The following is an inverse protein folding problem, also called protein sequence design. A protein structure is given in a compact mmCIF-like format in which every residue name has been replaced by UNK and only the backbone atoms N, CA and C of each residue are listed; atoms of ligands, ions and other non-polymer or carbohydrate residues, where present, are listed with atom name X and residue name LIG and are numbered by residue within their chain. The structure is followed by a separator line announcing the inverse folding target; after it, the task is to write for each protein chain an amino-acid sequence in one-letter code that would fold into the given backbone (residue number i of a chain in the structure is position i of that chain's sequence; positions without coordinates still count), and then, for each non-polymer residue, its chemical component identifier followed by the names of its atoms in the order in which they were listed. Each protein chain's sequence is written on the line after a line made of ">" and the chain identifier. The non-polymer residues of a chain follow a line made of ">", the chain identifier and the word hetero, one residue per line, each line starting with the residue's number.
data_IF_495580673690
#
_entry.id   IF_495580673690
#
_cell.length_a   1.000
_cell.length_b   1.000
_cell.length_c   1.000
_cell.angle_alpha   90.00
_cell.angle_beta   90.00
_cell.angle_gamma   90.00
#
_symmetry.space_group_name_H-M   'P 1'
#
loop_
_entity.id
_entity.type
_entity.pdbx_description
1 polymer ?
#
# COMPACT_ATOMS: atom_id res chain seq x y z
N UNK A 1 29.98 -27.45 6.82
CA UNK A 1 29.73 -26.79 8.01
C UNK A 1 29.47 -25.25 7.83
N UNK A 2 30.37 -24.96 7.44
CA UNK A 2 30.69 -23.06 7.34
C UNK A 2 29.83 -22.78 6.20
N UNK A 3 29.72 -23.39 5.61
CA UNK A 3 28.74 -22.68 4.56
C UNK A 3 27.49 -22.75 5.12
N UNK A 4 26.79 -23.58 5.40
CA UNK A 4 25.11 -23.49 5.96
C UNK A 4 25.12 -22.77 7.10
N UNK A 5 25.97 -22.75 8.06
CA UNK A 5 26.05 -21.69 9.03
C UNK A 5 25.85 -20.11 9.05
N UNK A 6 26.54 -19.49 7.55
CA UNK A 6 26.68 -18.47 6.78
C UNK A 6 25.32 -18.19 6.41
N UNK A 7 24.84 -19.34 5.82
CA UNK A 7 23.59 -19.21 4.91
C UNK A 7 22.23 -19.12 6.05
N UNK A 8 22.37 -19.95 7.52
CA UNK A 8 21.27 -19.06 8.38
C UNK A 8 21.31 -18.20 8.96
N UNK A 9 22.96 -17.72 9.30
CA UNK A 9 22.90 -16.15 9.62
C UNK A 9 22.44 -15.23 8.79
N UNK A 10 22.67 -15.25 7.42
CA UNK A 10 22.50 -14.30 6.39
C UNK A 10 20.94 -14.92 6.62
N UNK A 11 20.07 -15.76 6.40
CA UNK A 11 18.65 -15.84 6.70
C UNK A 11 17.85 -15.24 7.78
N UNK A 12 18.81 -15.05 9.20
CA UNK A 12 18.14 -14.59 9.65
C UNK A 12 18.51 -13.42 10.19
N UNK A 13 19.41 -12.35 9.54
CA UNK A 13 19.81 -11.42 9.70
C UNK A 13 18.89 -10.63 8.25
N UNK A 14 18.50 -11.47 7.44
CA UNK A 14 17.57 -11.26 5.95
C UNK A 14 16.19 -10.90 6.93
N UNK A 15 15.46 -11.62 7.40
CA UNK A 15 14.14 -12.03 8.27
C UNK A 15 14.13 -11.05 9.53
N UNK A 16 15.20 -10.67 10.18
CA UNK A 16 15.04 -9.67 10.80
C UNK A 16 15.29 -8.27 10.37
N UNK A 17 15.86 -7.62 9.40
CA UNK A 17 16.10 -6.85 8.79
C UNK A 17 14.65 -6.81 8.12
N UNK A 18 13.63 -7.43 7.54
CA UNK A 18 12.44 -7.48 6.71
C UNK A 18 11.42 -7.19 7.56
N UNK A 19 11.22 -7.80 9.34
CA UNK A 19 10.62 -7.44 9.74
C UNK A 19 10.71 -5.83 10.46
N UNK A 20 11.98 -5.44 10.49
CA UNK A 20 12.17 -3.91 11.13
C UNK A 20 11.46 -3.26 10.16
N UNK A 21 11.69 -3.43 8.72
CA UNK A 21 10.95 -2.65 7.73
C UNK A 21 9.89 -2.93 7.44
N UNK A 22 9.09 -3.93 7.95
CA UNK A 22 7.76 -4.11 7.72
C UNK A 22 7.02 -3.08 9.08
N UNK A 23 7.58 -3.24 10.16
CA UNK A 23 7.50 -2.28 11.49
C UNK A 23 7.67 -0.83 11.02
N UNK A 24 8.18 -0.39 10.32
CA UNK A 24 8.56 1.22 9.82
C UNK A 24 7.32 1.27 8.68
N UNK A 25 6.68 0.14 7.97
CA UNK A 25 5.90 0.97 7.10
C UNK A 25 4.72 0.88 7.88
N UNK A 26 4.12 -0.43 9.02
CA UNK A 26 3.29 -0.31 9.82
C UNK A 26 3.03 1.05 10.93
N UNK A 27 4.27 1.66 10.99
CA UNK A 27 4.04 3.17 11.67
C UNK A 27 3.50 4.26 10.91
N UNK A 28 3.94 4.01 9.07
CA UNK A 28 3.43 5.10 8.73
C UNK A 28 1.31 4.97 9.15
N UNK A 29 0.99 3.83 9.15
CA UNK A 29 -0.66 4.10 9.27
C UNK A 29 -0.98 5.30 10.31
N UNK A 30 -0.14 5.12 11.37
CA UNK A 30 -0.69 6.42 12.28
C UNK A 30 0.31 7.80 11.68
N UNK A 31 1.01 7.89 11.18
CA UNK A 31 1.45 8.91 10.24
C UNK A 31 0.30 9.46 9.29
N UNK A 32 -0.41 8.58 8.63
CA UNK A 32 -1.42 8.91 7.36
C UNK A 32 -2.40 9.29 8.14
N UNK A 33 -3.05 8.89 8.98
CA UNK A 33 -3.88 8.93 10.02
C UNK A 33 -4.26 10.29 10.82
N UNK A 34 -2.70 10.97 10.92
CA UNK A 34 -2.36 12.18 11.93
C UNK A 34 -2.42 13.09 10.78
N UNK A 35 -1.88 12.98 9.70
CA UNK A 35 -1.76 13.67 8.46
C UNK A 35 -3.02 14.52 8.15
N UNK A 36 -4.31 13.24 8.01
CA UNK A 36 -5.32 13.32 7.68
C UNK A 36 -6.17 13.97 7.90
N UNK A 37 -6.40 13.90 9.64
CA UNK A 37 -6.87 14.44 10.49
C UNK A 37 -6.31 15.63 10.66
N UNK A 38 -4.95 15.92 10.95
CA UNK A 38 -5.17 17.58 10.76
C UNK A 38 -5.07 18.30 9.74
N UNK A 39 -5.28 17.97 8.53
CA UNK A 39 -5.59 18.58 7.32
C UNK A 39 -7.34 18.70 7.39
N UNK A 40 -8.25 18.07 7.73
CA UNK A 40 -9.86 17.93 7.74
C UNK A 40 -10.17 18.51 9.03
N UNK A 41 -11.26 19.26 8.63
CA UNK A 41 -12.13 19.97 10.18
C UNK A 41 -12.57 18.82 11.19
N UNK A 42 -12.27 19.53 12.38
CA UNK A 42 -12.32 18.82 13.68
C UNK A 42 -13.34 17.49 13.65
N UNK A 43 -14.51 18.34 12.85
CA UNK A 43 -16.02 17.19 13.19
C UNK A 43 -15.76 16.23 12.56
N UNK A 44 -14.94 15.87 11.89
CA UNK A 44 -14.33 14.78 10.92
C UNK A 44 -13.08 13.87 11.16
N UNK A 45 -12.40 14.47 12.41
CA UNK A 45 -11.19 14.02 13.27
C UNK A 45 -11.72 12.23 13.09
N UNK A 46 -12.48 12.00 14.40
CA UNK A 46 -12.82 10.85 14.67
C UNK A 46 -13.07 9.65 13.61
N UNK A 47 -13.83 9.96 12.26
CA UNK A 47 -14.12 8.94 11.28
C UNK A 47 -12.95 9.25 10.21
N UNK A 48 -11.91 10.20 10.08
CA UNK A 48 -10.88 10.03 9.26
C UNK A 48 -10.05 8.65 10.33
N UNK A 49 -9.57 9.09 11.69
CA UNK A 49 -8.84 7.90 12.68
C UNK A 49 -9.97 6.68 12.22
N UNK A 50 -10.74 6.46 12.39
CA UNK A 50 -11.66 5.29 11.93
C UNK A 50 -11.25 4.33 10.42
N UNK A 51 -11.49 5.45 9.72
CA UNK A 51 -11.14 4.53 8.66
C UNK A 51 -9.99 4.69 7.77
N UNK A 52 -9.05 5.18 8.57
CA UNK A 52 -7.23 4.22 8.81
C UNK A 52 -7.18 3.47 9.66
N UNK A 53 -7.88 3.57 10.38
CA UNK A 53 -8.06 2.19 11.04
C UNK A 53 -8.67 1.26 10.61
N UNK A 54 -9.51 0.87 10.03
CA UNK A 54 -10.37 0.08 9.50
C UNK A 54 -9.87 -0.37 8.46
N UNK A 55 -9.39 0.09 7.56
CA UNK A 55 -7.96 -0.34 6.52
C UNK A 55 -7.53 -0.95 6.35
N UNK A 56 -6.67 -0.74 7.63
CA UNK A 56 -5.56 -1.67 7.86
C UNK A 56 -6.07 -3.00 8.48
N UNK A 57 -6.76 -3.07 9.51
CA UNK A 57 -7.83 -4.79 9.69
C UNK A 57 -8.46 -5.32 8.54
N UNK A 58 -8.73 -4.36 7.98
CA UNK A 58 -9.91 -4.98 7.19
C UNK A 58 -8.70 -5.38 5.78
N UNK A 59 -8.24 -4.17 5.14
CA UNK A 59 -6.45 -4.87 4.66
C UNK A 59 -6.15 -6.06 4.55
N UNK A 60 -5.66 -5.90 6.00
CA UNK A 60 -4.98 -6.62 5.99
C UNK A 60 -5.56 -8.73 6.03
N UNK A 61 -6.87 -8.39 6.49
CA UNK A 61 -7.60 -9.78 6.32
C UNK A 61 -7.95 -10.89 5.28
N UNK A 62 -8.52 -9.08 4.39
CA UNK A 62 -8.65 -9.47 2.70
C UNK A 62 -7.14 -10.02 1.77
N UNK A 63 -6.25 -9.15 2.14
CA UNK A 63 -5.16 -9.42 1.25
C UNK A 63 -4.67 -10.70 2.13
N UNK A 64 -4.13 -10.83 3.12
CA UNK A 64 -4.37 -12.37 3.72
C UNK A 64 -5.22 -13.72 3.30
N UNK A 65 -6.25 -13.04 2.87
CA UNK A 65 -7.63 -14.55 2.79
C UNK A 65 -7.15 -14.66 1.09
N UNK A 66 -7.07 -13.59 0.00
CA UNK A 66 -6.93 -13.84 -1.10
C UNK A 66 -5.85 -13.50 -2.24
N UNK A 67 -5.60 -11.54 -1.34
CA UNK A 67 -4.76 -11.14 -2.29
C UNK A 67 -3.37 -11.58 -2.26
N UNK A 68 -2.81 -11.67 -1.30
CA UNK A 68 -1.55 -12.52 -1.52
C UNK A 68 -1.35 -13.58 -2.43
N UNK A 69 -2.20 -14.27 -2.37
CA UNK A 69 -2.52 -15.59 -3.53
C UNK A 69 -2.59 -14.93 -5.22
N UNK A 70 -3.58 -13.95 -5.11
CA UNK A 70 -2.91 -12.82 -6.63
C UNK A 70 -2.12 -12.40 -6.72
N UNK A 71 -1.51 -11.93 -5.54
CA UNK A 71 0.22 -11.37 -6.30
C UNK A 71 1.19 -12.09 -6.04
N UNK A 72 1.63 -13.32 -5.58
CA UNK A 72 2.25 -13.84 -5.61
C UNK A 72 2.28 -15.23 -6.05
N UNK A 73 0.99 -15.94 -6.48
CA UNK A 73 0.50 -17.13 -7.05
C UNK A 73 0.85 -16.89 -8.35
N UNK A 74 1.06 -18.35 -9.12
CA UNK A 74 1.43 -18.50 -10.29
C UNK A 74 0.86 -18.02 -11.26
N UNK A 75 1.32 -17.53 -12.19
CA UNK A 75 0.32 -16.43 -13.46
C UNK A 75 1.12 -15.63 -14.19
N UNK A 76 0.61 -15.71 -15.39
CA UNK A 76 1.59 -14.72 -15.83
C UNK A 76 0.94 -12.82 -16.17
N UNK A 77 -0.66 -12.76 -15.89
CA UNK A 77 -1.00 -11.47 -15.51
C UNK A 77 -1.96 -11.31 -14.33
N UNK A 78 -2.20 -12.11 -13.73
CA UNK A 78 -2.99 -12.54 -12.39
C UNK A 78 -2.32 -13.73 -11.63
N UNK A 79 -1.91 -13.73 -10.29
CA UNK A 79 -1.68 -15.00 -9.27
C UNK A 79 -2.80 -15.71 -9.63
N UNK A 80 -2.83 -17.13 -9.02
CA UNK A 80 -3.47 -17.70 -8.80
C UNK A 80 -3.96 -17.57 -7.26
N UNK A 81 -5.53 -17.93 -7.21
CA UNK A 81 -5.73 -17.61 -5.65
C UNK A 81 -5.62 -18.58 -5.04
N UNK A 82 -4.82 -18.09 -3.31
CA UNK A 82 -4.70 -19.51 -2.60
C UNK A 82 -5.65 -18.46 -0.64
N UNK A 83 -6.79 -19.52 -0.88
CA UNK A 83 -7.48 -18.79 0.49
C UNK A 83 -6.62 -18.94 1.55
N UNK A 84 -5.77 -18.19 2.15
CA UNK A 84 -5.54 -18.18 3.76
C UNK A 84 -4.38 -19.56 3.89
N UNK A 85 -3.89 -20.19 2.41
CA UNK A 85 -3.00 -20.48 2.20
C UNK A 85 -1.39 -20.32 1.93
N UNK A 86 -0.14 -20.44 2.79
CA UNK A 86 0.40 -19.84 2.32
C UNK A 86 1.53 -20.90 1.78
N UNK A 87 1.32 -22.07 1.94
CA UNK A 87 2.32 -22.79 1.27
C UNK A 87 2.81 -23.20 -0.02
N UNK A 88 1.92 -22.67 -1.03
CA UNK A 88 2.70 -22.13 -2.53
C UNK A 88 3.60 -21.29 -2.79
N UNK A 89 4.41 -20.46 -1.24
CA UNK A 89 4.94 -19.38 -1.90
C UNK A 89 6.34 -19.93 -1.21
N UNK A 90 7.76 -19.93 -1.68
CA UNK A 90 8.92 -20.14 -1.13
C UNK A 90 9.52 -18.72 -1.31
N UNK A 91 9.69 -17.96 0.10
CA UNK A 91 10.81 -16.86 0.61
C UNK A 91 12.15 -16.87 0.77
N UNK A 92 12.84 -17.99 -0.35
CA UNK A 92 14.14 -18.23 -0.74
C UNK A 92 15.08 -18.54 0.62
N UNK A 93 14.16 -18.56 2.13
CA UNK A 93 14.86 -18.69 3.23
C UNK A 93 14.31 -17.57 4.01
N UNK A 94 13.73 -16.99 3.30
CA UNK A 94 12.52 -16.08 4.24
C UNK A 94 11.39 -16.86 5.17
N UNK A 95 10.89 -16.12 6.29
CA UNK A 95 9.53 -17.06 6.74
C UNK A 95 8.52 -16.40 5.75
N UNK A 96 7.83 -16.88 5.27
CA UNK A 96 6.72 -16.65 4.59
C UNK A 96 5.51 -16.14 4.98
N UNK A 97 5.28 -15.95 6.51
CA UNK A 97 4.75 -15.15 7.52
C UNK A 97 4.91 -13.73 7.62
N UNK A 98 6.57 -13.54 7.86
CA UNK A 98 7.28 -12.24 8.26
C UNK A 98 6.92 -11.79 6.31
N UNK A 99 6.99 -12.24 5.37
CA UNK A 99 6.54 -11.52 3.83
C UNK A 99 5.37 -11.29 3.58
N UNK A 100 4.03 -12.22 4.49
CA UNK A 100 2.84 -12.07 4.65
C UNK A 100 2.85 -10.61 5.53
N UNK A 101 3.43 -10.62 6.25
CA UNK A 101 3.19 -9.18 7.44
C UNK A 101 3.68 -8.18 6.54
N UNK A 102 4.82 -8.19 6.01
CA UNK A 102 5.63 -7.11 4.74
C UNK A 102 4.61 -6.46 3.94
N UNK A 103 4.46 -7.48 3.59
CA UNK A 103 3.72 -7.22 2.10
C UNK A 103 2.46 -6.79 2.67
N UNK A 104 1.41 -7.17 3.07
CA UNK A 104 0.09 -6.53 3.84
C UNK A 104 0.04 -5.08 4.13
N UNK A 105 1.59 -4.68 5.01
CA UNK A 105 1.36 -3.18 5.01
C UNK A 105 1.33 -2.15 4.00
N UNK A 106 2.30 -2.66 2.97
CA UNK A 106 2.25 -2.24 2.03
C UNK A 106 0.77 -1.90 0.84
N UNK A 107 0.42 -3.27 1.04
CA UNK A 107 -1.20 -3.41 0.61
C UNK A 107 -2.59 -2.05 1.44
N UNK A 108 -1.91 -2.01 2.85
CA UNK A 108 -2.56 -1.20 3.54
C UNK A 108 -2.65 -0.22 3.35
N UNK A 109 -1.20 0.58 3.05
CA UNK A 109 -0.51 1.86 2.46
C UNK A 109 -0.95 2.57 1.42
N UNK A 110 -1.27 1.62 0.17
CA UNK A 110 -2.04 1.74 -1.06
C UNK A 110 -3.82 2.36 -0.90
N UNK A 111 -4.16 1.54 0.05
CA UNK A 111 -5.84 2.26 0.08
C UNK A 111 -6.09 3.26 1.32
N UNK A 112 -5.18 3.55 1.80
CA UNK A 112 -4.62 4.66 2.64
C UNK A 112 -4.19 5.84 2.13
N UNK A 113 -3.55 5.79 1.23
CA UNK A 113 -3.17 7.14 0.21
C UNK A 113 -4.75 7.44 -0.13
N UNK A 114 -5.72 6.42 -0.93
CA UNK A 114 -7.09 6.81 -1.41
C UNK A 114 -7.90 7.49 0.02
N UNK A 115 -7.91 7.41 1.15
CA UNK A 115 -8.14 8.24 2.16
C UNK A 115 -8.62 9.36 2.12
N UNK A 116 -6.88 10.09 1.80
CA UNK A 116 -6.84 11.72 2.13
C UNK A 116 -7.50 12.49 0.92
N UNK A 117 -7.46 11.79 -0.51
CA UNK A 117 -8.49 12.16 -1.74
C UNK A 117 -9.50 12.53 -1.09
N UNK A 118 -10.82 11.58 -0.51
CA UNK A 118 -11.69 11.49 -0.56
C UNK A 118 -12.08 11.65 1.02
N UNK A 119 -11.45 12.41 1.64
CA UNK A 119 -11.57 13.14 3.20
C UNK A 119 -12.98 13.58 3.01
N UNK A 120 -13.48 14.00 4.09
CA UNK A 120 -14.89 14.65 3.92
C UNK A 120 -15.77 14.66 3.09
N UNK A 121 -15.76 13.83 2.18
CA UNK A 121 -16.95 13.81 1.04
C UNK A 121 -17.14 12.31 0.35
N UNK A 122 -16.67 11.20 1.14
CA UNK A 122 -17.32 9.70 1.17
C UNK A 122 -17.96 9.49 2.45
N UNK A 123 -18.34 8.63 1.93
CA UNK A 123 -19.35 7.65 3.13
C UNK A 123 -18.60 6.67 4.06
N UNK A 124 -18.91 6.61 5.10
CA UNK A 124 -17.81 5.62 5.82
C UNK A 124 -17.88 4.46 4.76
N UNK A 125 -19.54 3.56 4.61
CA UNK A 125 -19.90 2.25 4.10
C UNK A 125 -18.89 2.17 2.80
N UNK A 126 -19.18 2.98 1.74
CA UNK A 126 -18.56 3.53 0.95
C UNK A 126 -17.03 3.02 0.56
N UNK A 127 -16.42 3.96 2.04
CA UNK A 127 -15.12 3.45 2.32
C UNK A 127 -14.73 2.19 2.09
N UNK A 128 -15.37 1.45 2.95
CA UNK A 128 -15.16 0.27 3.23
C UNK A 128 -15.06 -1.02 2.23
N UNK A 129 -16.28 -0.45 1.35
CA UNK A 129 -16.36 -1.50 -0.34
C UNK A 129 -15.08 -0.92 -0.80
N UNK A 130 -14.44 0.04 -1.26
CA UNK A 130 -13.22 0.41 -1.22
C UNK A 130 -12.07 -0.50 -1.27
N UNK A 131 -11.91 -0.17 0.09
CA UNK A 131 -11.09 -0.77 0.55
C UNK A 131 -11.19 -2.55 0.23
N UNK A 132 -11.87 -3.12 0.30
CA UNK A 132 -12.47 -4.38 -0.14
C UNK A 132 -11.61 -4.54 -1.87
N UNK A 133 -12.26 -3.73 -2.37
CA UNK A 133 -11.61 -3.82 -3.96
C UNK A 133 -10.02 -3.77 -4.15
N UNK A 134 -9.69 -2.20 -3.53
CA UNK A 134 -8.04 -2.51 -3.08
C UNK A 134 -7.67 -3.88 -3.22
N UNK A 135 -7.52 -4.11 -1.78
CA UNK A 135 -7.00 -5.30 -1.01
C UNK A 135 -7.01 -6.34 -1.75
N UNK A 136 -8.13 -6.99 -2.40
CA UNK A 136 -8.84 -7.78 -2.76
C UNK A 136 -8.03 -8.04 -4.88
N UNK A 137 -8.27 -6.94 -5.41
CA UNK A 137 -8.07 -6.70 -6.60
C UNK A 137 -7.49 -5.72 -7.32
N UNK A 138 -7.36 -4.64 -6.82
CA UNK A 138 -6.48 -3.47 -7.54
C UNK A 138 -4.84 -3.79 -7.38
N UNK A 139 -4.65 -3.44 -6.18
CA UNK A 139 -3.82 -3.62 -5.20
C UNK A 139 -2.53 -5.03 -5.99
N UNK A 140 -3.12 -6.59 -5.70
CA UNK A 140 -2.75 -7.67 -5.82
C UNK A 140 -2.44 -7.94 -6.94
N UNK A 141 -3.35 -7.45 -7.81
CA UNK A 141 -3.19 -7.81 -10.04
C UNK A 141 -2.04 -6.91 -9.85
N UNK A 142 -1.79 -5.48 -9.52
CA UNK A 142 -1.10 -4.71 -10.74
C UNK A 142 0.75 -4.76 -9.71
N UNK A 143 0.33 -5.20 -8.36
CA UNK A 143 1.80 -6.01 -7.84
C UNK A 143 1.99 -7.23 -7.75
N UNK A 144 1.13 -8.27 -8.98
CA UNK A 144 1.37 -9.40 -9.50
C UNK A 144 2.45 -8.92 -10.88
N UNK A 145 1.90 -7.99 -11.60
CA UNK A 145 2.89 -7.64 -12.84
C UNK A 145 4.26 -7.51 -12.55
N UNK A 146 4.76 -7.31 -11.47
CA UNK A 146 5.93 -6.47 -11.04
C UNK A 146 6.57 -7.34 -10.11
N UNK A 147 6.22 -7.08 -9.15
CA UNK A 147 6.68 -7.75 -7.66
C UNK A 147 6.37 -9.22 -7.27
N UNK A 148 5.40 -9.60 -7.95
CA UNK A 148 4.89 -11.53 -8.09
C UNK A 148 5.27 -11.91 -9.25
N UNK A 149 5.96 -11.33 -9.99
CA UNK A 149 7.06 -12.13 -11.73
C UNK A 149 5.95 -12.35 -12.77
N UNK A 150 5.15 -10.98 -12.39
CA UNK A 150 4.30 -11.32 -13.55
C UNK A 150 4.84 -10.60 -15.14
N UNK A 151 3.92 -10.09 -16.17
CA UNK A 151 4.50 -9.70 -16.81
C UNK A 151 5.49 -8.49 -17.23
N UNK A 152 5.22 -7.44 -16.61
CA UNK A 152 6.63 -6.27 -16.45
C UNK A 152 8.00 -6.88 -15.89
N UNK A 153 7.76 -8.18 -14.76
CA UNK A 153 9.18 -8.58 -14.26
C UNK A 153 9.59 -9.08 -15.39
N UNK A 154 8.75 -10.01 -16.68
CA UNK A 154 9.20 -11.27 -17.20
C UNK A 154 10.87 -11.19 -18.09
N UNK A 155 11.65 -11.30 -17.52
CA UNK A 155 12.95 -10.97 -18.41
C UNK A 155 13.26 -12.15 -19.30
N UNK A 156 12.56 -13.20 -19.70
CA UNK A 156 12.55 -14.14 -20.70
C UNK A 156 13.04 -13.80 -21.53
N UNK A 157 13.37 -14.03 -23.17
CA UNK A 157 14.23 -13.85 -24.13
C UNK A 157 12.63 -14.33 -24.95
N UNK A 158 12.19 -13.21 -25.45
CA UNK A 158 10.49 -13.05 -26.58
C UNK A 158 9.76 -12.27 -25.66
N UNK A 159 9.73 -12.49 -24.42
CA UNK A 159 8.91 -11.50 -23.39
C UNK A 159 8.52 -9.95 -24.25
N UNK A 160 7.43 -9.64 -23.59
CA UNK A 160 7.44 -7.80 -24.10
C UNK A 160 7.72 -6.98 -23.66
N UNK A 161 8.50 -7.16 -22.77
CA UNK A 161 9.38 -6.13 -21.92
C UNK A 161 10.48 -6.07 -22.57
N UNK A 162 11.14 -7.36 -23.03
CA UNK A 162 12.82 -7.68 -23.52
C UNK A 162 12.66 -7.72 -24.84
N UNK A 163 11.90 -7.90 -25.64
CA UNK A 163 11.45 -7.41 -26.92
C UNK A 163 11.18 -5.90 -27.41
N UNK A 164 10.25 -4.98 -26.58
CA UNK A 164 10.13 -3.65 -26.85
C UNK A 164 11.04 -2.96 -26.04
N UNK A 165 11.74 -3.00 -24.82
CA UNK A 165 12.65 -2.05 -24.24
C UNK A 165 13.76 -2.94 -23.73
N UNK A 166 14.16 -3.90 -24.05
CA UNK A 166 15.30 -4.72 -24.03
C UNK A 166 16.03 -4.74 -22.51
N UNK A 167 14.62 -4.59 -21.58
CA UNK A 167 14.70 -4.55 -20.09
C UNK A 167 13.76 -4.87 -19.24
N UNK A 168 13.78 -5.59 -18.53
CA UNK A 168 12.18 -5.45 -16.80
C UNK A 168 11.96 -4.23 -16.63
N UNK A 169 10.52 -4.22 -16.50
CA UNK A 169 10.35 -2.98 -15.61
C UNK A 169 10.29 -3.16 -14.08
N UNK A 170 11.68 -2.47 -12.94
CA UNK A 170 11.78 -2.05 -11.84
C UNK A 170 11.12 -1.32 -10.92
N UNK A 171 10.41 -1.93 -10.04
CA UNK A 171 9.85 -0.90 -8.92
C UNK A 171 10.37 -1.92 -7.63
N UNK A 172 11.30 -0.67 -6.80
CA UNK A 172 11.96 -1.15 -5.44
C UNK A 172 11.18 -1.29 -4.43
N UNK A 173 10.64 -0.10 -4.15
CA UNK A 173 10.21 0.56 -2.37
C UNK A 173 8.29 0.81 -3.28
N UNK A 174 8.15 0.15 -3.96
CA UNK A 174 6.21 0.85 -4.31
C UNK A 174 6.14 2.12 -4.96
N UNK A 175 7.06 2.81 -5.52
CA UNK A 175 6.71 4.28 -6.23
C UNK A 175 5.49 3.86 -7.20
N UNK A 176 5.21 2.98 -7.99
CA UNK A 176 4.02 2.37 -8.61
C UNK A 176 3.11 1.17 -8.41
N UNK A 177 3.39 0.69 -7.73
CA UNK A 177 2.79 -0.49 -7.14
C UNK A 177 2.00 0.42 -5.98
N UNK A 178 2.69 0.76 -4.72
CA UNK A 178 1.77 1.13 -3.85
C UNK A 178 1.30 2.87 -4.00
N UNK A 179 1.98 3.72 -4.50
CA UNK A 179 1.51 5.24 -4.64
C UNK A 179 1.28 5.58 -6.03
N UNK A 180 1.45 5.08 -7.26
CA UNK A 180 0.66 5.32 -8.49
C UNK A 180 -0.47 4.28 -8.26
N UNK A 181 -0.77 3.20 -7.75
CA UNK A 181 -1.82 2.36 -7.29
C UNK A 181 -3.09 3.77 -6.51
N UNK A 182 -2.35 3.49 -5.25
CA UNK A 182 -2.93 4.47 -4.54
C UNK A 182 -3.54 6.18 -5.18
N UNK A 183 -2.54 6.04 -5.92
CA UNK A 183 -3.02 7.96 -6.38
C UNK A 183 -3.81 7.75 -7.99
N UNK A 184 -4.09 6.63 -8.46
CA UNK A 184 -4.77 6.87 -9.54
C UNK A 184 -6.02 6.04 -9.25
N UNK A 185 -6.14 5.46 -8.46
CA UNK A 185 -7.92 4.98 -7.60
C UNK A 185 -8.13 6.54 -6.81
N UNK A 186 -7.24 7.59 -6.18
CA UNK A 186 -7.79 9.03 -5.56
C UNK A 186 -7.91 9.80 -6.88
N UNK A 187 -7.64 10.19 -7.77
CA UNK A 187 -7.58 10.49 -8.66
C UNK A 187 -9.30 10.18 -9.18
N UNK A 188 -9.28 9.12 -9.60
CA UNK A 188 -10.73 8.76 -10.18
C UNK A 188 -11.86 8.82 -8.77
N UNK A 189 -11.52 8.69 -7.79
CA UNK A 189 -12.69 8.69 -6.36
C UNK A 189 -12.72 10.67 -6.39
N UNK A 190 -11.34 11.34 -6.39
CA UNK A 190 -11.79 12.43 -6.78
C UNK A 190 -12.65 13.62 -7.36
N UNK A 191 -12.16 12.49 -8.78
CA UNK A 191 -13.35 13.37 -9.99
C UNK A 191 -14.83 12.99 -9.85
N UNK A 192 -15.16 11.66 -9.13
CA UNK A 192 -16.26 11.00 -9.25
C UNK A 192 -16.98 11.75 -7.79
N UNK A 193 -16.61 12.28 -6.76
CA UNK A 193 -16.98 12.50 -5.24
C UNK A 193 -16.88 14.07 -5.86
N UNK A 194 -16.46 14.83 -6.98
CA UNK A 194 -16.41 16.15 -6.50
C UNK A 194 -16.00 16.96 -5.64
N UNK A 195 -15.73 17.88 -5.32
CA UNK A 195 -15.30 18.69 -4.33
C UNK A 195 -16.11 19.22 -3.26
N UNK A 196 -15.35 19.33 -2.07
CA UNK A 196 -16.11 19.21 -0.44
C UNK A 196 -17.26 20.40 -0.55
N UNK A 197 -18.09 19.99 0.30
CA UNK A 197 -18.91 20.78 0.07
C UNK A 197 -18.23 22.36 1.25
N UNK A 198 -18.82 22.91 0.27
CA UNK A 198 -18.70 24.49 0.82
C UNK A 198 -17.19 25.25 0.39
N UNK A 199 -16.79 24.10 -0.33
CA UNK A 199 -15.95 24.83 -1.31
C UNK A 199 -15.46 25.37 -2.60
N UNK A 200 -16.87 25.73 -3.41
CA UNK A 200 -17.13 26.67 -3.87
C UNK A 200 -18.52 27.04 -3.79
N UNK A 201 -18.50 28.87 -4.04
CA UNK A 201 -19.83 30.02 -3.25
C UNK A 201 -20.62 29.89 -4.63
N UNK A 202 -21.58 30.11 -3.80
CA UNK A 202 -22.79 30.36 -5.06
C UNK A 202 -22.30 31.12 -6.16
N UNK A 203 -21.08 31.73 -6.52
CA UNK A 203 -20.34 32.77 -6.98
C UNK A 203 -19.98 32.06 -8.02
N UNK A 204 -19.52 31.01 -7.82
CA UNK A 204 -18.55 30.09 -7.94
C UNK A 204 -16.89 30.15 -7.44
N UNK A 205 -16.46 30.46 -6.79
CA UNK A 205 -15.28 31.68 -6.18
C UNK A 205 -15.16 30.46 -5.41
N UNK A 206 -13.67 30.00 -5.22
CA UNK A 206 -13.31 29.05 -4.08
C UNK A 206 -12.91 29.60 -2.73
N UNK A 207 -13.30 28.82 -1.77
CA UNK A 207 -13.39 28.72 -0.78
C UNK A 207 -12.14 28.17 0.63
N UNK A 208 -11.14 28.47 1.13
CA UNK A 208 -10.30 27.95 1.86
C UNK A 208 -11.38 27.17 2.90
N UNK A 209 -10.66 25.83 3.14
CA UNK A 209 -11.44 25.07 4.22
C UNK A 209 -10.00 24.72 4.86
N UNK A 210 -9.59 25.23 6.01
CA UNK A 210 -7.87 25.16 6.26
C UNK A 210 -8.69 23.83 7.31
N UNK A 211 -7.40 23.22 7.54
CA UNK A 211 -7.41 21.69 8.74
C UNK A 211 -7.19 22.24 9.90
N UNK A 212 -7.92 21.82 10.62
CA UNK A 212 -8.03 22.36 12.08
C UNK A 212 -6.57 22.21 13.08
N UNK A 213 -5.88 21.08 12.49
CA UNK A 213 -4.72 21.01 13.74
C UNK A 213 -3.25 20.99 12.55
N UNK A 214 -2.75 21.63 12.45
CA UNK A 214 -1.40 21.83 11.15
C UNK A 214 -0.25 21.22 11.88
N UNK A 215 -0.49 21.14 13.59
CA UNK A 215 0.68 20.42 14.44
C UNK A 215 0.91 18.75 14.57
N UNK A 216 -0.46 18.60 14.07
CA UNK A 216 -0.73 17.47 14.28
C UNK A 216 -0.66 16.54 12.82
N UNK A 217 -0.74 17.48 11.88
CA UNK A 217 -0.56 17.16 10.44
C UNK A 217 0.99 17.31 10.27
N UNK A 218 1.75 17.88 10.75
CA UNK A 218 2.93 17.91 10.98
C UNK A 218 4.07 16.75 11.86
N UNK A 219 3.12 16.56 13.05
CA UNK A 219 3.84 15.49 13.34
C UNK A 219 3.49 14.01 13.02
N UNK A 220 2.70 14.07 12.20
CA UNK A 220 2.28 12.72 11.32
C UNK A 220 3.02 12.62 9.73
N UNK A 221 3.87 13.78 8.99
CA UNK A 221 4.61 13.75 8.22
C UNK A 221 6.02 13.38 8.87
N UNK A 222 5.89 13.44 10.25
CA UNK A 222 7.79 13.21 10.66
C UNK A 222 7.71 11.58 10.97
N UNK A 223 6.32 11.21 11.31
CA UNK A 223 6.04 9.97 11.61
C UNK A 223 6.49 9.10 9.56
N UNK A 224 5.63 9.36 8.95
CA UNK A 224 5.62 9.01 7.89
C UNK A 224 7.36 9.12 7.07
N UNK A 225 7.72 10.03 7.47
CA UNK A 225 9.65 10.02 7.11
C UNK A 225 10.42 9.50 7.63
N UNK A 226 9.76 9.32 8.86
CA UNK A 226 10.58 8.30 9.65
C UNK A 226 10.37 6.97 9.11
N UNK A 227 9.09 6.37 8.86
CA UNK A 227 9.00 5.47 7.67
C UNK A 227 9.60 5.17 6.80
N UNK A 228 9.97 6.57 5.86
CA UNK A 228 10.34 5.98 4.53
C UNK A 228 11.99 5.74 4.26
N UNK A 229 12.49 5.68 5.63
CA UNK A 229 13.89 5.79 5.54
C UNK A 229 14.26 3.69 5.50
N UNK A 230 12.97 3.16 5.28
CA UNK A 230 12.79 1.87 4.93
C UNK A 230 13.35 1.90 3.15
N UNK A 231 12.48 2.75 2.62
CA UNK A 231 12.94 3.40 0.95
C UNK A 231 14.04 3.26 0.85
N UNK A 232 14.76 3.53 1.65
CA UNK A 232 16.00 4.44 1.39
C UNK A 232 17.84 3.77 1.47
N UNK A 233 17.20 2.26 2.61
CA UNK A 233 18.22 1.40 2.93
C UNK A 233 18.51 0.90 1.89
N UNK A 234 17.77 0.52 0.84
CA UNK A 234 18.47 -0.74 -0.18
C UNK A 234 19.25 -0.15 -1.34
N UNK A 235 19.16 1.11 -1.28
CA UNK A 235 20.19 1.76 -2.57
C UNK A 235 21.77 1.38 -1.96
#
# INVERSE_FOLDING_TARGET
>A
MDKLILSELTNGLNTVWMLLAAMLVFFMQPGFALVEAGFTRVKNTANILMKNFVDFMFGSLLYWFIGFGLMFGAGGFIGMPHFFDLSFYDGGGLPTEGFLVFQTVFCATAATIVSGAMAERTKFSMYLVYTIFISVLIYPVSGHWTWGGGWLMNGEAGSFMMETFGTTFHDFAGSTIVHSVGGWIALVGAAILGPRIGKYGKDGKSRAIPGHNLTIAALGVFILWFGWFLSLIHI
#
